data_IF_818112435781
#
_entry.id   IF_818112435781
#
_cell.length_a   1.000
_cell.length_b   1.000
_cell.length_c   1.000
_cell.angle_alpha   90.00
_cell.angle_beta   90.00
_cell.angle_gamma   90.00
#
_symmetry.space_group_name_H-M   'P 1'
#
loop_
_entity.id
_entity.type
_entity.pdbx_description
1 polymer ?
#
# COMPACT_ATOMS: atom_id res chain seq x y z
N UNK A 1 -23.26 16.57 -65.25
CA UNK A 1 -23.76 15.87 -64.24
C UNK A 1 -22.10 15.45 -63.65
N UNK A 2 -22.10 15.76 -62.11
CA UNK A 2 -20.99 15.37 -61.64
C UNK A 2 -21.50 14.24 -60.53
N UNK A 3 -20.87 13.05 -60.67
CA UNK A 3 -21.46 12.07 -59.68
C UNK A 3 -20.28 12.39 -58.85
N UNK A 4 -20.85 13.14 -57.65
CA UNK A 4 -19.87 13.00 -56.61
C UNK A 4 -19.60 11.20 -56.03
N UNK A 5 -18.67 10.58 -56.12
CA UNK A 5 -18.46 9.29 -55.37
C UNK A 5 -18.50 9.68 -54.21
N UNK A 6 -19.44 9.59 -53.33
CA UNK A 6 -19.39 9.47 -51.89
C UNK A 6 -18.64 8.46 -51.45
N UNK A 7 -17.56 9.08 -50.47
CA UNK A 7 -16.26 8.46 -50.16
C UNK A 7 -16.82 7.62 -48.79
N UNK A 8 -17.56 6.40 -49.15
CA UNK A 8 -17.88 5.37 -47.93
C UNK A 8 -16.94 5.30 -47.09
N UNK A 9 -15.42 5.90 -46.56
CA UNK A 9 -14.90 4.58 -46.27
C UNK A 9 -13.93 5.12 -44.72
N UNK A 10 -14.69 5.87 -43.72
CA UNK A 10 -14.29 6.22 -42.34
C UNK A 10 -15.52 5.54 -42.17
N UNK A 11 -15.04 4.05 -42.32
CA UNK A 11 -15.55 2.86 -41.02
C UNK A 11 -14.47 3.06 -39.90
N UNK A 12 -15.41 2.93 -38.57
CA UNK A 12 -14.75 3.47 -37.33
C UNK A 12 -13.50 1.81 -37.04
N UNK A 13 -11.98 1.89 -36.89
CA UNK A 13 -11.03 0.69 -35.84
C UNK A 13 -11.62 1.09 -34.93
N UNK A 14 -11.69 0.42 -34.24
CA UNK A 14 -11.52 -0.28 -32.46
C UNK A 14 -10.46 -0.61 -32.26
N UNK A 15 -9.83 -0.14 -31.02
CA UNK A 15 -8.87 -0.74 -30.64
C UNK A 15 -9.39 -0.43 -28.92
N UNK A 16 -8.78 -1.15 -28.36
CA UNK A 16 -9.04 -1.83 -26.81
C UNK A 16 -8.55 -3.11 -26.22
N UNK A 17 -7.69 -2.72 -24.73
CA UNK A 17 -7.40 -3.42 -24.06
C UNK A 17 -6.03 -2.50 -23.03
N UNK A 18 -5.86 -3.17 -22.05
CA UNK A 18 -4.86 -2.69 -20.96
C UNK A 18 -3.68 -2.24 -21.27
N UNK A 19 -2.94 -2.84 -22.20
CA UNK A 19 -2.23 -2.75 -22.61
C UNK A 19 -1.99 -1.32 -23.98
N UNK A 20 -2.95 -0.91 -23.84
CA UNK A 20 -2.83 0.95 -24.11
C UNK A 20 -2.63 1.86 -23.36
N UNK A 21 -3.08 1.49 -22.04
CA UNK A 21 -3.00 1.89 -20.77
C UNK A 21 -2.13 2.15 -19.93
N UNK A 22 -1.16 0.93 -19.68
CA UNK A 22 -0.39 0.68 -18.96
C UNK A 22 0.40 -0.95 -19.14
N UNK A 23 1.37 -1.10 -18.68
CA UNK A 23 2.31 -2.43 -18.90
C UNK A 23 3.27 -2.07 -17.70
N UNK A 24 3.59 -3.39 -17.36
CA UNK A 24 4.17 -3.43 -16.20
C UNK A 24 5.85 -3.88 -16.92
N UNK A 25 7.04 -3.63 -16.54
CA UNK A 25 8.41 -4.11 -17.27
C UNK A 25 8.17 -5.41 -17.24
N UNK A 26 8.99 -5.66 -18.24
CA UNK A 26 9.63 -7.06 -18.55
C UNK A 26 8.40 -8.28 -18.42
N UNK A 27 7.07 -7.22 -19.06
CA UNK A 27 5.59 -8.35 -18.71
C UNK A 27 4.92 -8.60 -19.96
N UNK A 28 4.66 -9.15 -20.77
CA UNK A 28 3.91 -8.98 -22.20
C UNK A 28 2.63 -8.48 -21.65
N UNK A 29 2.71 -7.32 -22.62
CA UNK A 29 1.25 -6.73 -22.48
C UNK A 29 0.61 -6.82 -23.89
N UNK A 30 -0.73 -6.62 -23.70
CA UNK A 30 -1.56 -6.68 -24.98
C UNK A 30 -3.08 -5.90 -25.42
N UNK A 31 -2.99 -5.64 -26.62
CA UNK A 31 -4.59 -5.10 -27.04
C UNK A 31 -4.83 -5.39 -28.52
N UNK A 32 -6.09 -5.42 -28.76
CA UNK A 32 -6.69 -5.87 -29.55
C UNK A 32 -7.33 -4.62 -30.51
N UNK A 33 -6.95 -5.29 -31.72
CA UNK A 33 -7.65 -4.29 -33.54
C UNK A 33 -8.63 -4.86 -33.66
N UNK A 34 -9.76 -4.38 -33.69
CA UNK A 34 -11.06 -4.31 -34.70
C UNK A 34 -11.41 -3.72 -35.76
N UNK A 35 -10.92 -4.33 -37.05
CA UNK A 35 -11.03 -3.08 -38.00
C UNK A 35 -12.47 -3.89 -39.02
N UNK A 36 -12.79 -4.78 -38.45
CA UNK A 36 -13.84 -5.76 -39.52
C UNK A 36 -14.53 -5.08 -40.34
N UNK A 37 -15.11 -3.75 -40.20
CA UNK A 37 -15.91 -2.80 -40.55
C UNK A 37 -15.19 -1.93 -42.07
N UNK A 38 -14.31 -2.14 -41.82
CA UNK A 38 -12.88 -1.00 -42.20
C UNK A 38 -11.20 -1.36 -43.24
N UNK A 39 -11.56 -3.12 -43.01
CA UNK A 39 -10.00 -3.48 -43.49
C UNK A 39 -10.27 -4.05 -44.75
N UNK A 40 -9.45 -4.01 -45.55
CA UNK A 40 -9.00 -4.61 -46.91
C UNK A 40 -8.70 -6.25 -46.41
N UNK A 41 -8.63 -7.04 -46.67
CA UNK A 41 -8.00 -8.70 -47.17
C UNK A 41 -6.66 -8.53 -47.30
N UNK A 42 -5.96 -7.65 -47.88
CA UNK A 42 -4.55 -7.15 -47.85
C UNK A 42 -3.82 -6.11 -47.08
N UNK A 43 -4.77 -5.53 -46.30
CA UNK A 43 -4.36 -4.93 -45.23
C UNK A 43 -3.38 -5.73 -44.12
N UNK A 44 -1.99 -5.11 -43.59
CA UNK A 44 -1.48 -5.14 -42.66
C UNK A 44 -1.50 -4.54 -41.65
N UNK A 45 -1.22 -4.93 -39.91
CA UNK A 45 -1.48 -4.31 -39.44
C UNK A 45 0.23 -3.37 -38.66
N UNK A 46 0.97 -2.61 -38.98
CA UNK A 46 2.13 -1.91 -38.73
C UNK A 46 1.99 -1.25 -37.04
N UNK A 47 2.85 -1.89 -36.03
CA UNK A 47 2.98 -0.97 -34.98
C UNK A 47 4.15 -0.59 -34.96
N UNK A 48 4.38 1.17 -34.34
CA UNK A 48 5.33 2.02 -34.01
C UNK A 48 5.53 2.30 -32.43
N UNK A 49 6.44 2.06 -31.93
CA UNK A 49 6.90 2.08 -30.22
C UNK A 49 8.13 3.65 -30.30
N UNK A 50 7.13 4.13 -29.51
CA UNK A 50 8.40 5.66 -29.50
C UNK A 50 8.31 5.89 -27.85
N UNK A 51 9.44 6.13 -27.04
CA UNK A 51 10.52 5.87 -27.65
C UNK A 51 10.88 4.78 -28.42
N UNK A 52 11.79 4.68 -29.25
CA UNK A 52 12.66 3.05 -29.68
C UNK A 52 13.13 2.75 -28.53
N UNK A 53 12.61 1.76 -27.87
CA UNK A 53 13.71 1.01 -26.93
C UNK A 53 14.67 -0.20 -27.93
N UNK A 54 15.60 -0.37 -27.20
CA UNK A 54 16.63 -1.74 -28.00
C UNK A 54 16.04 -2.90 -28.12
N UNK A 55 15.51 -3.15 -26.78
CA UNK A 55 14.72 -4.52 -26.79
C UNK A 55 13.17 -5.06 -26.59
N UNK A 56 12.41 -3.94 -27.50
CA UNK A 56 10.84 -3.94 -27.37
C UNK A 56 10.65 -5.45 -28.29
N UNK A 57 9.82 -6.28 -27.53
CA UNK A 57 9.11 -7.36 -28.26
C UNK A 57 8.11 -6.44 -28.79
N UNK A 58 7.64 -6.93 -30.08
CA UNK A 58 6.50 -6.59 -30.54
C UNK A 58 5.71 -7.81 -31.66
N UNK A 59 4.67 -8.82 -31.13
CA UNK A 59 3.79 -9.61 -31.98
C UNK A 59 2.51 -9.04 -32.29
N UNK A 60 2.56 -8.95 -33.58
CA UNK A 60 0.96 -9.24 -34.28
C UNK A 60 0.55 -10.59 -34.92
N UNK A 61 -0.35 -10.82 -34.31
CA UNK A 61 -1.45 -12.05 -34.36
C UNK A 61 -2.43 -11.90 -35.37
N UNK A 62 -2.54 -12.52 -36.45
CA UNK A 62 -3.82 -12.29 -37.19
C UNK A 62 -4.55 -12.71 -37.28
N UNK A 63 -5.76 -12.48 -36.61
CA UNK A 63 -7.17 -13.99 -36.00
C UNK A 63 -7.72 -13.83 -37.41
N UNK A 64 -7.32 -13.44 -38.63
CA UNK A 64 -8.10 -13.46 -39.46
C UNK A 64 -9.26 -12.36 -39.09
N UNK A 65 -10.04 -12.53 -40.23
CA UNK A 65 -11.55 -11.46 -40.53
C UNK A 65 -11.32 -10.05 -40.34
N UNK A 66 -10.26 -9.31 -39.74
CA UNK A 66 -10.12 -7.77 -39.36
C UNK A 66 -9.76 -7.18 -38.39
N UNK A 67 -9.21 -8.85 -37.60
CA UNK A 67 -9.04 -8.97 -36.01
C UNK A 67 -7.76 -9.48 -35.95
N UNK A 68 -6.95 -8.61 -35.26
CA UNK A 68 -5.57 -8.75 -34.61
C UNK A 68 -5.66 -8.44 -33.24
N UNK A 69 -4.84 -9.24 -32.70
CA UNK A 69 -4.19 -9.01 -31.18
C UNK A 69 -2.54 -8.64 -31.18
N UNK A 70 -1.85 -7.53 -30.66
CA UNK A 70 -0.95 -7.64 -30.88
C UNK A 70 -0.19 -7.71 -29.17
N UNK A 71 0.79 -8.04 -29.28
CA UNK A 71 1.30 -8.40 -27.80
C UNK A 71 2.86 -7.54 -27.96
N UNK A 72 3.03 -7.00 -26.59
CA UNK A 72 4.09 -6.45 -26.59
C UNK A 72 4.92 -6.19 -25.10
N UNK A 73 6.29 -6.51 -24.96
CA UNK A 73 6.87 -6.25 -23.64
C UNK A 73 7.63 -5.12 -23.87
N UNK A 74 8.08 -4.25 -22.90
CA UNK A 74 8.54 -3.09 -22.66
C UNK A 74 9.71 -3.27 -21.25
N UNK A 75 10.40 -2.64 -21.52
CA UNK A 75 11.43 -3.05 -20.45
C UNK A 75 12.09 -1.38 -19.99
N UNK A 76 11.69 -0.56 -20.45
CA UNK A 76 12.22 0.74 -19.89
C UNK A 76 10.84 1.06 -18.89
N UNK A 77 10.77 2.05 -17.59
CA UNK A 77 9.78 2.61 -16.90
C UNK A 77 9.77 3.93 -17.64
N UNK A 78 8.26 4.32 -17.69
CA UNK A 78 8.22 5.38 -18.29
C UNK A 78 6.86 6.11 -19.08
N UNK A 79 6.63 7.09 -19.92
CA UNK A 79 5.56 7.00 -20.70
C UNK A 79 5.98 6.49 -22.14
N UNK A 80 5.45 5.58 -22.49
CA UNK A 80 5.88 4.87 -24.31
C UNK A 80 4.42 5.37 -25.03
N UNK A 81 5.24 5.43 -26.66
CA UNK A 81 3.87 6.08 -27.08
C UNK A 81 3.59 4.78 -28.30
N UNK A 82 2.39 4.18 -28.90
CA UNK A 82 2.03 3.33 -29.46
C UNK A 82 1.58 3.89 -30.71
N UNK A 83 1.84 3.90 -31.90
CA UNK A 83 1.33 4.18 -33.28
C UNK A 83 1.06 3.10 -33.71
N UNK A 84 -0.20 3.17 -34.20
CA UNK A 84 -0.93 1.66 -35.44
C UNK A 84 -1.45 2.18 -36.45
N UNK A 85 -0.91 1.61 -37.45
CA UNK A 85 -1.40 1.91 -38.69
C UNK A 85 -2.00 0.61 -39.37
N UNK A 86 -2.76 0.56 -40.05
CA UNK A 86 -3.67 -0.24 -40.48
C UNK A 86 -3.34 -0.02 -42.69
N UNK A 87 -2.68 -0.66 -43.02
CA UNK A 87 -1.65 -0.52 -44.34
C UNK A 87 -1.39 0.57 -44.31
N UNK A 88 -1.18 1.78 -44.95
CA UNK A 88 -0.64 2.79 -44.90
C UNK A 88 -1.23 4.32 -44.13
N UNK A 89 -2.24 3.84 -43.31
CA UNK A 89 -3.36 4.55 -43.10
C UNK A 89 -2.81 4.54 -41.63
N UNK A 90 -2.64 6.09 -40.63
CA UNK A 90 -2.73 5.99 -39.61
C UNK A 90 -3.75 5.92 -38.99
N UNK A 91 -4.81 5.25 -38.09
CA UNK A 91 -5.89 4.90 -37.92
C UNK A 91 -6.32 6.07 -36.69
N UNK A 92 -7.40 6.70 -36.10
CA UNK A 92 -7.84 7.61 -35.16
C UNK A 92 -6.90 7.20 -34.00
N UNK A 93 -7.47 8.35 -33.10
CA UNK A 93 -6.95 8.29 -31.72
C UNK A 93 -5.29 7.64 -31.10
N UNK A 94 -4.53 7.90 -32.74
CA UNK A 94 -3.23 7.68 -32.23
C UNK A 94 -2.74 9.15 -31.66
N UNK A 95 -1.16 9.19 -31.20
CA UNK A 95 -0.85 7.83 -30.39
C UNK A 95 -1.28 7.65 -29.28
N UNK A 96 -1.45 6.47 -29.21
CA UNK A 96 -1.87 5.46 -27.51
C UNK A 96 -0.90 5.62 -26.67
N UNK A 97 -1.00 6.81 -25.34
CA UNK A 97 -0.04 6.67 -23.94
C UNK A 97 0.24 5.62 -23.50
N UNK A 98 1.17 4.97 -22.99
CA UNK A 98 0.74 3.52 -21.59
C UNK A 98 1.70 4.40 -21.07
N UNK A 99 1.80 4.37 -19.49
CA UNK A 99 2.67 3.99 -18.62
C UNK A 99 3.37 2.97 -18.05
N UNK A 100 4.36 2.46 -18.22
CA UNK A 100 4.94 1.52 -18.22
C UNK A 100 5.69 1.46 -17.00
N UNK A 101 5.27 0.61 -16.06
CA UNK A 101 5.76 0.18 -14.38
C UNK A 101 6.26 -0.58 -13.82
N UNK A 102 7.12 -0.50 -12.67
CA UNK A 102 7.78 -1.74 -12.33
C UNK A 102 7.49 -1.94 -10.60
N UNK A 103 6.60 -2.86 -9.79
CA UNK A 103 5.97 -2.66 -8.88
C UNK A 103 6.97 -3.37 -7.93
N UNK A 104 8.42 -3.55 -8.41
CA UNK A 104 9.19 -4.53 -7.42
C UNK A 104 10.22 -3.14 -7.09
N UNK A 105 10.17 -1.87 -7.68
CA UNK A 105 10.66 -0.26 -7.61
C UNK A 105 9.87 0.21 -5.95
N UNK A 106 8.50 -0.35 -5.62
CA UNK A 106 8.11 0.38 -4.76
C UNK A 106 8.34 -0.67 -3.33
N UNK A 107 8.84 0.85 -2.57
CA UNK A 107 9.46 -0.16 -1.11
C UNK A 107 8.75 0.57 -0.05
N UNK A 108 8.21 -0.69 1.04
CA UNK A 108 7.91 0.17 2.20
C UNK A 108 8.58 0.05 3.37
N UNK A 109 8.56 1.22 4.21
CA UNK A 109 9.37 1.26 5.41
C UNK A 109 8.36 2.11 6.41
N UNK A 110 8.88 1.67 7.49
CA UNK A 110 8.95 2.22 8.92
C UNK A 110 7.52 1.76 9.28
N UNK A 111 7.00 0.28 9.00
CA UNK A 111 6.37 -0.46 9.70
C UNK A 111 6.60 -1.14 10.78
N UNK A 112 6.11 -0.83 11.62
CA UNK A 112 6.52 -1.53 13.41
C UNK A 112 5.21 -2.09 13.58
N UNK A 113 5.23 -2.94 14.38
CA UNK A 113 4.20 -3.39 15.64
C UNK A 113 3.32 -2.18 16.00
N UNK A 114 2.29 -1.95 17.00
CA UNK A 114 1.67 -1.29 17.04
C UNK A 114 0.52 -1.63 18.79
N UNK A 115 -0.08 -0.96 18.62
CA UNK A 115 -0.75 -1.20 20.15
C UNK A 115 -3.37 -0.80 20.11
N UNK A 116 -3.50 -1.07 20.56
CA UNK A 116 -5.20 -0.66 20.40
C UNK A 116 -5.23 0.64 20.85
N UNK A 117 -5.95 1.42 19.72
CA UNK A 117 -6.36 2.38 19.98
C UNK A 117 -5.02 3.52 19.57
N UNK A 118 -3.92 2.92 19.16
CA UNK A 118 -2.85 4.31 18.89
C UNK A 118 -2.57 3.93 17.58
N UNK A 119 -2.47 4.51 16.98
CA UNK A 119 -2.33 5.29 15.40
C UNK A 119 -0.69 4.43 15.15
N UNK A 120 -0.72 3.45 13.92
CA UNK A 120 0.11 2.99 13.24
C UNK A 120 0.53 3.73 12.07
N UNK A 121 1.42 4.22 11.73
CA UNK A 121 1.86 4.88 10.57
C UNK A 121 3.52 4.30 9.93
N UNK A 122 3.45 4.22 8.76
CA UNK A 122 4.36 4.02 7.55
C UNK A 122 4.28 4.36 6.02
N UNK A 123 5.36 4.56 5.53
CA UNK A 123 5.91 5.13 4.45
C UNK A 123 5.77 3.83 3.17
N UNK A 124 5.03 4.48 2.16
CA UNK A 124 5.08 4.26 0.68
C UNK A 124 6.04 4.81 -0.13
N UNK A 125 7.11 4.07 -0.95
CA UNK A 125 8.02 5.46 -1.72
C UNK A 125 7.52 4.37 -3.31
N UNK A 126 7.01 5.41 -4.31
CA UNK A 126 6.84 4.49 -5.70
C UNK A 126 7.65 5.44 -6.69
N UNK A 127 9.02 6.36 -6.26
CA UNK A 127 9.31 7.03 -7.17
C UNK A 127 10.22 6.64 -8.42
N UNK A 128 10.56 5.36 -8.17
CA UNK A 128 11.23 4.82 -9.22
C UNK A 128 10.13 3.33 -9.94
N UNK A 129 8.93 3.81 -9.58
CA UNK A 129 7.76 2.34 -10.12
C UNK A 129 7.23 3.23 -11.29
N UNK A 130 6.95 4.13 -11.86
CA UNK A 130 6.39 4.85 -12.58
C UNK A 130 5.02 5.12 -12.20
N UNK A 131 4.58 5.75 -13.35
CA UNK A 131 3.08 6.19 -13.21
C UNK A 131 1.78 5.22 -12.66
N UNK A 132 1.34 5.37 -11.73
CA UNK A 132 0.07 4.00 -11.69
C UNK A 132 -1.20 4.84 -10.09
N UNK A 133 -1.99 4.11 -10.11
CA UNK A 133 -3.01 3.91 -9.17
C UNK A 133 -2.33 3.10 -7.78
N UNK A 134 -1.64 3.75 -6.16
CA UNK A 134 -1.59 2.72 -5.14
C UNK A 134 -2.72 2.96 -4.53
N UNK A 135 -3.10 1.30 -3.81
CA UNK A 135 -3.90 1.18 -3.31
C UNK A 135 -3.93 0.20 -2.34
N UNK A 136 -4.44 0.62 -0.88
CA UNK A 136 -4.03 -0.28 0.56
C UNK A 136 -4.98 -0.31 0.97
N UNK A 137 -5.26 -1.57 1.27
CA UNK A 137 -5.94 -2.33 2.30
C UNK A 137 -5.41 -2.70 3.87
N UNK A 138 -6.25 -2.44 5.00
CA UNK A 138 -5.85 -3.16 6.23
C UNK A 138 -6.75 -4.18 6.81
N UNK A 139 -6.59 -4.95 6.48
CA UNK A 139 -7.55 -6.48 7.20
C UNK A 139 -8.74 -6.05 6.20
N UNK A 140 -8.15 -6.60 4.96
CA UNK A 140 -9.41 -6.57 3.96
C UNK A 140 -10.02 -5.88 3.66
N UNK A 141 -9.28 -4.22 3.95
CA UNK A 141 -10.22 -3.08 4.37
C UNK A 141 -11.36 -3.25 5.10
N UNK A 142 -11.44 -3.92 6.57
CA UNK A 142 -11.97 -3.62 7.37
C UNK A 142 -11.75 -2.45 8.25
N UNK A 143 -10.19 -2.30 8.47
CA UNK A 143 -9.62 -1.23 9.17
C UNK A 143 -9.37 -0.33 8.43
N UNK A 144 -10.24 1.24 8.03
CA UNK A 144 -10.14 2.39 7.66
C UNK A 144 -8.74 2.85 7.84
N UNK A 145 -7.69 2.84 6.40
CA UNK A 145 -6.28 3.61 6.68
C UNK A 145 -6.94 4.71 5.84
N UNK A 146 -5.47 6.20 6.20
CA UNK A 146 -5.32 7.25 5.82
C UNK A 146 -4.10 7.35 5.04
N UNK A 147 -4.32 7.37 3.65
CA UNK A 147 -3.03 7.43 2.85
C UNK A 147 -2.60 9.11 2.32
N UNK A 148 -1.40 9.99 3.01
CA UNK A 148 -1.83 10.84 2.54
C UNK A 148 -0.25 11.66 2.20
N UNK A 149 -0.21 11.95 0.69
CA UNK A 149 0.92 11.80 -0.61
C UNK A 149 1.01 13.10 -0.04
N UNK A 150 2.71 13.27 -0.02
CA UNK A 150 3.75 13.57 0.77
C UNK A 150 4.41 14.78 -0.79
N UNK A 151 4.90 13.30 -1.90
CA UNK A 151 4.85 14.08 -2.99
C UNK A 151 4.06 13.03 -3.53
N UNK A 152 3.97 13.61 -5.29
CA UNK A 152 4.06 12.63 -6.49
C UNK A 152 3.82 10.89 -6.20
N UNK A 153 5.46 10.85 -5.48
CA UNK A 153 5.86 9.97 -5.13
C UNK A 153 5.83 8.78 -4.03
N UNK A 154 5.19 9.72 -2.73
CA UNK A 154 6.05 8.89 -1.75
C UNK A 154 4.32 9.50 -0.80
N UNK A 155 3.92 8.70 -0.37
CA UNK A 155 3.13 8.48 0.76
C UNK A 155 2.64 8.06 2.47
N UNK A 156 2.15 8.66 3.29
CA UNK A 156 2.49 8.61 4.58
C UNK A 156 0.97 7.79 4.95
N UNK A 157 1.15 6.41 5.24
CA UNK A 157 -0.09 5.86 5.28
C UNK A 157 -0.36 5.65 7.00
N UNK A 158 -1.55 6.01 7.65
CA UNK A 158 -2.30 5.52 9.04
C UNK A 158 -2.87 5.47 8.93
N UNK A 159 -3.04 4.28 10.05
CA UNK A 159 -4.47 3.25 10.34
C UNK A 159 -4.55 3.09 11.56
N UNK A 160 -5.77 3.16 12.78
CA UNK A 160 -6.14 2.88 13.93
C UNK A 160 -6.68 1.69 14.39
N UNK A 161 -5.57 0.58 14.97
CA UNK A 161 -6.23 -0.43 15.08
C UNK A 161 -7.09 -0.45 15.93
N UNK A 162 -8.36 -1.50 16.53
CA UNK A 162 -9.48 -1.62 17.36
C UNK A 162 -9.58 -2.75 18.26
N UNK A 163 -8.77 -3.73 17.41
CA UNK A 163 -8.72 -5.13 18.27
C UNK A 163 -6.89 -5.62 17.81
N UNK A 164 -6.58 -6.45 19.30
CA UNK A 164 -5.18 -7.05 18.90
C UNK A 164 -5.07 -8.10 18.00
N UNK A 165 -3.84 -8.35 18.11
CA UNK A 165 -3.67 -9.69 17.11
C UNK A 165 -3.03 -8.90 15.86
N UNK A 166 -2.78 -10.10 14.97
CA UNK A 166 -1.79 -9.88 13.62
C UNK A 166 -2.51 -9.15 12.65
N UNK A 167 -2.42 -7.96 12.15
CA UNK A 167 -3.00 -7.39 11.03
C UNK A 167 -2.24 -7.18 10.19
N UNK A 168 -3.03 -7.50 8.33
CA UNK A 168 -2.45 -7.70 7.69
C UNK A 168 -2.93 -6.15 6.91
N UNK A 169 -1.49 -6.01 5.96
CA UNK A 169 -1.39 -4.93 4.96
C UNK A 169 -1.49 -5.16 3.78
N UNK A 170 -2.43 -5.05 2.44
CA UNK A 170 -2.39 -5.26 0.87
C UNK A 170 -2.50 -4.38 0.83
N UNK A 171 -1.72 -3.92 -0.09
CA UNK A 171 -0.87 -2.95 -0.85
C UNK A 171 -0.59 -3.15 -2.35
N UNK A 172 -1.20 -2.99 -3.48
CA UNK A 172 -1.88 -2.98 -4.90
C UNK A 172 -0.96 -1.63 -5.55
N UNK A 173 -0.29 -1.83 -6.76
CA UNK A 173 -0.24 -1.00 -7.74
C UNK A 173 -0.83 -1.37 -8.95
N UNK A 174 -1.39 -0.80 -9.69
CA UNK A 174 -2.23 -0.69 -11.09
C UNK A 174 -3.36 -1.96 -10.93
N UNK A 175 -3.43 -2.36 -9.86
CA UNK A 175 -4.17 -3.63 -9.19
C UNK A 175 -3.06 -4.79 -9.30
N UNK A 176 -1.69 -4.64 -9.41
CA UNK A 176 -1.15 -5.75 -9.09
C UNK A 176 -0.88 -5.88 -7.51
N UNK A 177 -0.03 -7.27 -6.93
CA UNK A 177 0.40 -6.78 -5.37
C UNK A 177 1.80 -6.76 -5.87
N UNK A 178 2.42 -5.98 -5.08
CA UNK A 178 3.31 -5.35 -4.55
C UNK A 178 4.72 -6.66 -3.90
N UNK A 179 5.66 -6.97 -4.19
CA UNK A 179 6.41 -7.78 -3.60
C UNK A 179 6.47 -7.03 -1.74
N UNK A 180 6.47 -8.21 -1.26
CA UNK A 180 6.45 -8.43 0.49
C UNK A 180 4.78 -7.83 1.04
N UNK A 181 4.17 -7.73 0.10
CA UNK A 181 2.30 -7.63 0.62
C UNK A 181 1.70 -9.11 -0.01
N UNK A 182 0.93 -9.53 1.29
CA UNK A 182 0.59 -8.60 2.48
C UNK A 182 1.27 -8.20 3.65
N UNK A 183 1.84 -6.88 4.24
CA UNK A 183 2.88 -7.23 5.30
C UNK A 183 2.21 -7.29 6.21
N UNK A 184 2.65 -7.65 7.58
CA UNK A 184 2.15 -7.89 8.93
C UNK A 184 2.99 -6.88 9.92
N UNK A 185 1.77 -6.64 10.73
CA UNK A 185 2.29 -6.17 12.25
C UNK A 185 1.37 -6.29 13.22
N UNK A 186 2.25 -6.93 14.13
CA UNK A 186 1.36 -7.01 15.80
C UNK A 186 0.48 -6.08 16.20
N UNK A 187 -0.50 -6.40 16.30
CA UNK A 187 -1.43 -4.77 17.41
C UNK A 187 -1.18 -5.66 18.52
N UNK A 188 -0.93 -5.39 19.74
CA UNK A 188 -0.91 -5.37 21.13
C UNK A 188 -1.81 -4.98 22.24
N UNK A 189 -2.29 -5.07 23.50
CA UNK A 189 -2.92 -4.15 24.15
C UNK A 189 -2.27 -3.25 24.59
N UNK A 190 -1.98 -2.18 24.79
CA UNK A 190 -1.57 -1.34 25.88
C UNK A 190 -1.44 -1.77 26.82
N UNK A 191 -0.44 -1.96 27.63
CA UNK A 191 -0.31 -2.34 29.29
C UNK A 191 -0.63 -1.26 29.79
N UNK A 192 -1.97 -1.58 30.09
CA UNK A 192 -2.60 -0.92 31.61
C UNK A 192 -1.61 -1.15 32.96
N UNK A 193 -1.20 -0.12 33.78
CA UNK A 193 -1.03 -0.09 34.93
C UNK A 193 -1.92 0.56 35.58
N UNK A 194 -2.95 -0.01 36.13
CA UNK A 194 -3.92 -0.05 37.04
C UNK A 194 -2.84 0.00 38.73
N UNK A 195 -3.14 1.03 39.38
CA UNK A 195 -2.87 1.07 41.05
C UNK A 195 -4.22 0.93 41.91
N UNK A 196 -4.32 0.11 42.40
CA UNK A 196 -5.65 -0.21 43.64
C UNK A 196 -5.59 -0.71 44.81
N UNK A 197 -5.95 -0.34 45.69
CA UNK A 197 -6.09 -0.11 47.73
C UNK A 197 -4.96 0.83 48.06
N UNK A 198 -5.78 1.34 49.45
CA UNK A 198 -4.82 1.99 50.39
C UNK A 198 -3.83 3.16 49.01
N UNK A 199 -4.37 3.87 48.17
CA UNK A 199 -3.96 5.28 48.00
C UNK A 199 -4.39 6.63 48.19
N UNK A 200 -4.77 7.03 49.29
CA UNK A 200 -4.95 7.75 49.98
C UNK A 200 -5.14 7.42 51.86
N UNK A 201 -4.65 8.28 52.59
CA UNK A 201 -4.64 8.26 53.91
C UNK A 201 -3.91 6.92 54.67
N UNK A 202 -2.31 7.20 54.38
CA UNK A 202 -1.76 6.06 55.22
C UNK A 202 -1.11 6.48 56.64
N UNK A 203 -1.32 5.48 57.49
CA UNK A 203 -0.75 5.17 59.35
C UNK A 203 1.18 5.59 58.72
N UNK A 204 1.20 6.45 59.71
CA UNK A 204 3.28 6.35 59.90
C UNK A 204 2.93 5.53 61.37
N UNK A 205 4.35 4.98 60.44
CA UNK A 205 4.72 3.82 60.98
C UNK A 205 3.83 2.28 61.05
N UNK A 206 2.87 2.42 60.26
CA UNK A 206 2.14 1.10 59.90
C UNK A 206 2.37 0.17 59.02
N UNK A 207 2.48 -0.63 58.35
CA UNK A 207 2.26 -1.84 57.00
C UNK A 207 1.13 -0.69 56.11
N UNK A 208 2.02 -0.18 54.97
CA UNK A 208 0.25 0.25 53.91
C UNK A 208 1.35 -0.66 52.40
N UNK A 209 0.17 -0.97 51.68
CA UNK A 209 0.07 -1.91 50.40
C UNK A 209 -0.57 -1.12 49.36
N UNK A 210 -0.59 -1.31 48.37
CA UNK A 210 -1.45 -1.27 47.00
C UNK A 210 -1.28 -2.24 45.86
N UNK A 211 -1.82 -2.34 45.42
CA UNK A 211 -2.00 -3.91 43.80
C UNK A 211 -1.19 -2.56 42.54
N UNK A 212 -0.46 -3.33 41.47
CA UNK A 212 -0.45 -2.67 40.58
C UNK A 212 -0.69 -4.29 39.46
N UNK A 213 -1.73 -3.91 38.69
CA UNK A 213 -1.85 -4.89 37.85
C UNK A 213 -1.27 -3.88 36.45
N UNK A 214 -0.64 -5.18 35.66
CA UNK A 214 0.25 -4.80 34.21
C UNK A 214 0.50 -5.79 33.46
N UNK A 215 0.52 -5.66 31.85
CA UNK A 215 0.69 -6.89 31.39
C UNK A 215 2.44 -6.71 30.90
N UNK A 216 2.92 -5.72 30.81
CA UNK A 216 4.73 -5.40 30.55
C UNK A 216 5.33 -6.16 32.38
N UNK A 217 6.46 -6.69 31.65
CA UNK A 217 7.24 -7.26 32.33
C UNK A 217 8.39 -5.88 33.23
N UNK A 218 8.11 -4.72 32.79
CA UNK A 218 9.40 -3.36 33.15
C UNK A 218 8.29 -2.55 33.46
N UNK A 219 7.95 -2.49 35.03
CA UNK A 219 7.65 -1.65 35.97
C UNK A 219 8.52 -0.95 37.08
N UNK A 220 8.91 0.89 36.71
CA UNK A 220 9.73 0.89 37.64
C UNK A 220 8.84 2.00 38.70
N UNK A 221 8.83 1.46 40.02
CA UNK A 221 8.25 1.78 41.41
C UNK A 221 8.82 2.78 41.76
N UNK A 222 8.65 3.93 42.46
CA UNK A 222 9.18 5.20 43.08
C UNK A 222 8.60 5.74 44.17
N UNK A 223 8.79 5.34 45.42
CA UNK A 223 7.77 5.72 46.72
C UNK A 223 8.28 6.81 47.29
N UNK A 224 8.14 8.00 47.25
CA UNK A 224 8.56 9.16 48.24
C UNK A 224 8.02 9.45 49.72
N UNK A 225 8.79 9.95 50.58
CA UNK A 225 7.92 10.64 51.64
C UNK A 225 7.99 12.08 51.24
N UNK A 226 7.11 12.60 52.65
CA UNK A 226 6.71 13.85 52.44
C UNK A 226 8.20 14.85 52.31
N UNK A 227 9.06 14.03 52.52
CA UNK A 227 10.51 15.14 52.87
C UNK A 227 11.27 14.15 51.60
N UNK A 228 10.97 14.00 50.46
CA UNK A 228 11.25 13.29 49.63
C UNK A 228 12.29 12.25 49.46
N UNK A 229 12.57 11.51 50.71
CA UNK A 229 13.44 10.45 50.86
C UNK A 229 12.94 9.65 50.35
N UNK A 230 13.49 8.38 49.41
CA UNK A 230 13.17 7.39 48.69
C UNK A 230 12.92 5.96 50.29
N UNK A 231 11.04 5.37 50.41
CA UNK A 231 10.75 4.64 50.72
C UNK A 231 11.15 3.24 50.13
N UNK A 232 11.58 2.32 51.26
CA UNK A 232 11.97 1.11 50.66
C UNK A 232 10.89 0.45 50.60
N UNK A 233 10.44 -0.68 49.38
CA UNK A 233 9.32 -1.29 49.45
C UNK A 233 9.73 -2.66 49.60
N UNK A 234 8.66 -3.79 49.37
CA UNK A 234 8.75 -5.32 49.04
C UNK A 234 7.56 -5.46 48.15
N UNK A 235 8.03 -6.23 46.87
CA UNK A 235 7.21 -6.57 45.94
C UNK A 235 7.15 -7.72 45.84
N UNK A 236 5.76 -8.56 45.64
CA UNK A 236 5.45 -9.66 45.60
C UNK A 236 4.53 -9.72 44.57
N UNK A 237 5.09 -11.08 43.35
CA UNK A 237 3.90 -11.50 42.00
C UNK A 237 2.93 -12.12 42.94
N UNK A 238 1.81 -11.75 42.53
CA UNK A 238 0.54 -12.55 42.63
C UNK A 238 0.65 -13.31 41.70
N UNK A 239 0.20 -12.94 40.41
CA UNK A 239 0.37 -13.66 39.06
C UNK A 239 0.91 -12.73 37.93
N UNK A 240 0.82 -13.52 36.44
CA UNK A 240 1.56 -13.25 35.62
C UNK A 240 1.10 -11.40 35.28
N UNK A 241 0.21 -10.98 35.70
CA UNK A 241 -0.60 -9.29 35.88
C UNK A 241 -0.49 -8.67 36.76
N UNK A 242 -0.20 -9.28 38.31
CA UNK A 242 -0.67 -8.32 39.16
C UNK A 242 0.88 -8.97 40.20
N UNK A 243 1.10 -7.12 40.74
CA UNK A 243 2.10 -7.32 41.78
C UNK A 243 1.64 -6.61 42.73
N UNK A 244 2.20 -6.99 44.30
CA UNK A 244 1.33 -6.69 45.46
C UNK A 244 2.60 -5.60 45.97
N UNK A 245 2.46 -4.67 46.67
CA UNK A 245 3.37 -3.81 47.13
C UNK A 245 3.44 -3.27 48.31
N UNK A 246 4.42 -3.22 49.13
CA UNK A 246 4.53 -3.48 50.66
C UNK A 246 5.16 -2.24 51.09
N UNK A 247 5.22 -1.39 51.70
CA UNK A 247 5.80 -0.56 52.53
C UNK A 247 5.23 0.29 53.80
N UNK A 248 6.41 0.77 54.63
CA UNK A 248 6.04 1.26 55.68
C UNK A 248 6.55 2.85 55.69
N UNK A 249 5.68 4.08 56.02
CA UNK A 249 5.96 5.49 56.18
C UNK A 249 6.34 5.93 57.33
N UNK A 250 7.67 7.19 57.66
CA UNK A 250 7.92 6.92 58.86
C UNK A 250 8.10 8.48 59.18
N UNK A 251 7.41 9.09 58.26
CA UNK A 251 7.00 10.70 58.16
C UNK A 251 5.65 11.00 57.58
N UNK A 252 5.42 12.02 58.29
CA UNK A 252 4.10 12.46 58.19
C UNK A 252 4.23 13.87 56.91
N UNK A 253 3.52 13.79 56.98
CA UNK A 253 2.94 14.97 55.14
C UNK A 253 2.66 14.33 53.74
N UNK A 254 2.20 15.00 53.25
CA UNK A 254 1.95 14.86 51.80
C UNK A 254 2.77 14.20 51.13
#
# INVERSE_FOLDING_TARGET
>A
MFIRRLNIRDQPVNIFGDGLRQAQVNVQSSFIIDARSAYNPTDEVKIIICPPERSTYVQVINHHDGLWMVNYVSHEIGELQILVYLGDKLINNNPFKINVFDINQIHVSNLSDGYVNHFVKFNIDTIKAGIGQLEVFVQDGQVLCSALSRSTSEFDVTFLPRHCGLHRIDIRFNGLTIPGSPFACDIDEMARVTVSNHLTNVHVAHPASFDICNQSQHIDIHIASPLNHCVFYQRTQVNEKKTHIDYILNEIGE
#
